data_IF_072733671351
#
_entry.id   IF_072733671351
#
_cell.length_a   1.000
_cell.length_b   1.000
_cell.length_c   1.000
_cell.angle_alpha   90.00
_cell.angle_beta   90.00
_cell.angle_gamma   90.00
#
_symmetry.space_group_name_H-M   'P 1'
#
loop_
_entity.id
_entity.type
_entity.pdbx_description
1 polymer ?
#
# COMPACT_ATOMS: atom_id res chain seq x y z
N UNK A 1 -16.87 -16.52 12.44
CA UNK A 1 -17.55 -16.43 10.91
C UNK A 1 -17.11 -15.38 10.93
N UNK A 2 -15.54 -14.69 9.95
CA UNK A 2 -15.20 -13.73 9.73
C UNK A 2 -15.25 -13.38 8.21
N UNK A 3 -16.08 -11.82 8.32
CA UNK A 3 -16.48 -11.62 7.10
C UNK A 3 -14.93 -11.27 6.20
N UNK A 4 -14.82 -11.40 4.84
CA UNK A 4 -13.76 -11.46 4.03
C UNK A 4 -14.25 -9.75 3.44
N UNK A 5 -13.21 -9.09 4.68
CA UNK A 5 -12.29 -7.99 4.62
C UNK A 5 -12.36 -7.27 3.13
N UNK A 6 -12.76 -6.57 2.86
CA UNK A 6 -12.91 -5.97 1.19
C UNK A 6 -12.72 -4.37 1.42
N UNK A 7 -11.10 -4.29 1.94
CA UNK A 7 -10.67 -2.97 2.71
C UNK A 7 -9.99 -2.01 1.61
N UNK A 8 -10.18 -2.44 0.61
CA UNK A 8 -9.22 -1.42 -0.65
C UNK A 8 -10.98 -1.03 -1.61
N UNK A 9 -10.72 0.23 -2.11
CA UNK A 9 -11.79 1.18 -3.32
C UNK A 9 -10.82 1.82 -4.30
N UNK A 10 -11.52 1.27 -5.54
CA UNK A 10 -10.72 1.94 -6.59
C UNK A 10 -12.40 3.08 -6.98
N UNK A 11 -11.67 4.44 -6.63
CA UNK A 11 -12.75 5.91 -6.65
C UNK A 11 -12.67 6.28 -8.20
N UNK A 12 -13.16 4.91 -9.27
CA UNK A 12 -12.76 5.35 -10.63
C UNK A 12 -13.15 3.84 -11.28
N UNK A 13 -13.28 2.85 -10.61
CA UNK A 13 -13.84 1.29 -10.86
C UNK A 13 -14.34 0.95 -10.16
N UNK A 14 -14.83 1.56 -9.30
CA UNK A 14 -15.82 0.49 -8.09
C UNK A 14 -15.64 -0.77 -7.75
N UNK A 15 -14.37 -1.29 -7.84
CA UNK A 15 -14.05 -2.17 -7.43
C UNK A 15 -13.31 -2.59 -6.05
N UNK A 16 -13.23 -3.74 -5.73
CA UNK A 16 -13.03 -3.74 -3.90
C UNK A 16 -11.65 -4.98 -3.99
N UNK A 17 -10.97 -4.06 -3.50
CA UNK A 17 -9.44 -5.20 -3.83
C UNK A 17 -8.93 -5.63 -1.69
N UNK A 18 -8.17 -6.63 -2.35
CA UNK A 18 -7.22 -6.97 -1.03
C UNK A 18 -5.97 -6.57 -0.27
N UNK A 19 -5.28 -6.07 -1.67
CA UNK A 19 -4.04 -5.44 -1.44
C UNK A 19 -3.86 -3.86 -1.76
N UNK A 20 -3.09 -3.51 -2.13
CA UNK A 20 -2.67 -1.90 -2.25
C UNK A 20 -2.26 -2.54 -3.86
N UNK A 21 -1.68 -3.87 -3.92
CA UNK A 21 -0.46 -3.56 -4.94
C UNK A 21 -1.87 -3.82 -6.59
N UNK A 22 -3.08 -4.87 -6.12
CA UNK A 22 -3.84 -4.84 -7.16
C UNK A 22 -4.75 -3.85 -7.37
N UNK A 23 -5.15 -2.80 -6.26
CA UNK A 23 -5.82 -1.86 -6.49
C UNK A 23 -4.89 -0.92 -7.56
N UNK A 24 -3.99 -0.48 -7.44
CA UNK A 24 -2.45 0.16 -7.83
C UNK A 24 -2.31 -0.29 -9.39
N UNK A 25 -2.40 -1.08 -9.62
CA UNK A 25 -2.40 -2.40 -10.47
C UNK A 25 -3.74 -2.02 -11.59
N UNK A 26 -4.84 -1.79 -11.02
CA UNK A 26 -5.77 -1.67 -11.69
C UNK A 26 -5.95 -0.35 -12.13
N UNK A 27 -5.32 0.96 -11.12
CA UNK A 27 -5.70 2.19 -11.04
C UNK A 27 -5.09 2.85 -12.12
N UNK A 28 -5.63 3.72 -12.90
CA UNK A 28 -4.84 4.69 -13.98
C UNK A 28 -4.49 5.65 -13.60
N UNK A 29 -3.61 6.52 -14.08
CA UNK A 29 -3.03 7.99 -13.98
C UNK A 29 -4.22 8.50 -13.84
N UNK A 30 -3.92 9.61 -12.56
CA UNK A 30 -5.22 10.49 -12.12
C UNK A 30 -6.27 9.73 -10.94
N UNK A 31 -6.04 8.68 -10.51
CA UNK A 31 -6.93 7.71 -10.11
C UNK A 31 -6.91 7.95 -8.79
N UNK A 32 -7.94 7.68 -7.93
CA UNK A 32 -7.97 7.68 -6.73
C UNK A 32 -8.40 6.61 -5.46
N UNK A 33 -7.41 5.82 -5.13
CA UNK A 33 -7.11 4.62 -4.37
C UNK A 33 -7.75 5.06 -3.22
N UNK A 34 -9.15 4.59 -2.28
CA UNK A 34 -9.57 4.94 -1.22
C UNK A 34 -9.58 3.32 -0.28
N UNK A 35 -9.03 3.71 0.67
CA UNK A 35 -8.10 2.21 1.57
C UNK A 35 -9.03 2.21 3.18
N UNK A 36 -9.78 1.70 3.10
CA UNK A 36 -10.06 1.40 4.17
C UNK A 36 -9.46 0.94 6.15
N UNK A 37 -9.42 1.92 6.41
CA UNK A 37 -9.19 1.98 8.00
C UNK A 37 -9.07 0.00 8.61
N UNK A 38 -7.73 -0.05 8.43
CA UNK A 38 -7.39 -1.66 8.86
C UNK A 38 -6.20 -2.08 8.89
N UNK A 39 -5.74 -3.24 9.09
CA UNK A 39 -4.44 -3.56 9.47
C UNK A 39 -3.84 -4.59 7.69
N UNK A 40 -3.02 -4.25 6.76
CA UNK A 40 -2.51 -4.78 5.99
C UNK A 40 -1.23 -5.08 6.42
N UNK A 41 -0.82 -6.65 6.20
CA UNK A 41 -0.17 -6.75 6.39
C UNK A 41 1.39 -7.66 5.07
N UNK A 42 2.30 -7.42 5.04
CA UNK A 42 3.35 -7.90 4.30
C UNK A 42 2.44 -7.27 2.67
N UNK A 43 2.26 -6.53 2.53
CA UNK A 43 1.53 -5.66 1.42
C UNK A 43 2.56 -4.98 0.92
N UNK A 44 2.90 -5.15 -0.07
CA UNK A 44 4.46 -4.98 -0.68
C UNK A 44 3.56 -3.84 -2.06
N UNK A 45 3.57 -2.83 -2.67
CA UNK A 45 2.67 -2.21 -3.31
C UNK A 45 4.19 -1.25 -4.34
N UNK A 46 4.12 -1.88 -5.61
CA UNK A 46 5.23 -0.86 -6.56
C UNK A 46 3.86 0.11 -7.37
N UNK A 47 4.40 1.82 -6.87
CA UNK A 47 3.41 2.38 -7.76
C UNK A 47 3.74 2.87 -8.83
N UNK A 48 3.97 2.72 -10.11
CA UNK A 48 4.57 3.27 -11.18
C UNK A 48 3.55 4.51 -11.97
N UNK A 49 2.37 5.19 -11.28
CA UNK A 49 1.47 5.58 -11.78
C UNK A 49 0.72 6.88 -11.29
N UNK A 50 0.37 7.94 -11.69
CA UNK A 50 -0.04 8.70 -10.79
C UNK A 50 -1.11 8.73 -10.01
N UNK A 51 -1.08 8.95 -8.60
CA UNK A 51 -2.44 8.16 -7.87
C UNK A 51 -2.46 8.50 -6.73
N UNK A 52 -3.89 8.60 -6.43
CA UNK A 52 -3.49 9.57 -4.59
C UNK A 52 -4.59 8.17 -3.87
N UNK A 53 -3.75 8.13 -2.76
CA UNK A 53 -4.06 6.48 -1.70
C UNK A 53 -4.57 7.79 -0.94
N UNK A 54 -5.44 7.79 -0.33
CA UNK A 54 -6.04 7.90 0.81
C UNK A 54 -7.07 7.00 1.86
N UNK A 55 -6.60 6.74 2.96
CA UNK A 55 -7.27 6.30 3.81
C UNK A 55 -8.37 6.81 4.31
N UNK A 56 -9.84 6.02 4.12
CA UNK A 56 -10.85 6.18 4.64
C UNK A 56 -11.45 5.35 5.95
N UNK A 57 -11.87 6.24 6.53
CA UNK A 57 -12.81 5.62 7.51
C UNK A 57 -11.86 5.55 8.97
N UNK A 58 -10.72 5.97 8.72
CA UNK A 58 -9.35 5.71 9.63
C UNK A 58 -8.51 5.85 9.21
N UNK A 59 -7.43 5.54 10.03
CA UNK A 59 -5.90 5.30 9.57
C UNK A 59 -5.80 3.68 9.28
N UNK A 60 -5.21 3.33 7.85
CA UNK A 60 -5.09 2.30 7.12
C UNK A 60 -3.39 1.69 7.78
N UNK A 61 -3.46 0.81 8.74
CA UNK A 61 -2.11 0.30 9.25
C UNK A 61 -1.37 -0.52 8.37
N UNK A 62 -0.16 -0.21 7.64
CA UNK A 62 0.78 -1.23 7.01
C UNK A 62 1.85 -1.68 7.66
N UNK A 63 1.61 -2.87 8.14
CA UNK A 63 2.56 -3.44 8.65
C UNK A 63 3.72 -4.81 8.04
N UNK A 64 5.07 -4.40 7.97
CA UNK A 64 5.83 -5.30 7.43
C UNK A 64 5.90 -6.59 8.61
N UNK A 65 6.14 -7.68 8.52
CA UNK A 65 6.59 -8.45 9.28
C UNK A 65 7.70 -9.35 8.44
N UNK A 66 7.66 -9.34 6.97
CA UNK A 66 9.13 -9.61 6.78
C UNK A 66 9.92 -8.93 5.86
N UNK A 67 10.86 -8.53 5.55
CA UNK A 67 11.88 -8.16 4.78
C UNK A 67 11.33 -8.01 3.63
N UNK A 68 11.16 -6.75 3.22
CA UNK A 68 10.57 -6.34 1.05
C UNK A 68 11.48 -7.33 0.38
N UNK A 69 10.35 -8.16 -0.24
CA UNK A 69 11.13 -8.53 -1.81
C UNK A 69 12.03 -7.88 -2.51
N UNK A 70 11.37 -6.37 -2.68
CA UNK A 70 12.09 -5.36 -3.16
C UNK A 70 13.71 -4.60 -2.72
N UNK A 71 13.90 -5.32 -1.54
CA UNK A 71 14.88 -4.69 -0.28
C UNK A 71 14.91 -3.32 -0.31
N UNK A 72 13.61 -2.16 -0.49
CA UNK A 72 13.15 -1.12 -0.39
C UNK A 72 12.63 -0.47 0.53
N UNK A 73 10.75 -0.89 0.68
CA UNK A 73 10.04 -0.48 1.15
C UNK A 73 8.65 -0.87 1.29
N UNK A 74 7.99 -0.60 1.88
CA UNK A 74 6.34 -0.92 1.78
C UNK A 74 5.89 -0.61 0.87
N UNK A 75 5.54 1.05 1.20
CA UNK A 75 5.23 1.27 -0.94
C UNK A 75 6.81 1.80 -1.39
N UNK A 76 6.80 1.69 -2.80
CA UNK A 76 7.62 2.38 -3.64
C UNK A 76 6.98 2.89 -5.09
N UNK A 77 7.20 4.54 -4.68
CA UNK A 77 6.75 5.25 -5.70
C UNK A 77 7.61 5.46 -6.71
N UNK A 78 7.18 5.58 -7.64
CA UNK A 78 8.05 6.35 -9.01
C UNK A 78 7.67 7.37 -10.17
N UNK A 79 6.15 7.65 -9.27
CA UNK A 79 5.79 8.72 -10.14
C UNK A 79 4.84 9.33 -9.07
N UNK A 80 4.46 10.60 -9.49
CA UNK A 80 3.49 11.71 -8.51
C UNK A 80 2.35 10.83 -7.47
N UNK A 81 2.45 10.40 -6.49
CA UNK A 81 1.82 9.55 -5.65
C UNK A 81 1.51 10.27 -4.22
N UNK A 82 0.45 10.69 -4.39
CA UNK A 82 -0.30 11.46 -2.88
C UNK A 82 -0.53 10.23 -1.99
N UNK A 83 -0.35 10.39 -0.72
CA UNK A 83 -0.64 9.31 0.23
C UNK A 83 -0.76 10.46 1.49
N UNK A 84 -2.23 9.98 1.89
CA UNK A 84 -2.69 10.61 3.18
C UNK A 84 -3.72 9.42 4.22
N UNK A 85 -3.18 9.75 5.27
CA UNK A 85 -4.04 9.03 6.25
C UNK A 85 -3.50 7.72 6.46
N UNK A 86 -2.58 7.02 6.03
CA UNK A 86 -1.80 5.78 6.21
C UNK A 86 -0.35 5.62 7.17
N UNK A 87 -0.40 4.82 7.59
CA UNK A 87 0.73 4.34 8.76
C UNK A 87 1.52 3.29 7.97
N UNK A 88 2.84 3.40 7.96
CA UNK A 88 3.56 2.05 7.72
C UNK A 88 4.84 1.49 9.21
N UNK A 89 4.77 0.39 9.52
CA UNK A 89 5.67 -0.17 11.01
C UNK A 89 5.77 -1.06 10.67
N UNK A 90 7.15 -1.51 11.05
CA UNK A 90 7.54 -2.96 10.96
C UNK A 90 8.85 -3.21 9.53
N UNK A 91 8.30 -2.33 8.92
CA UNK A 91 9.38 -2.72 7.77
C UNK A 91 11.51 -2.80 8.64
N UNK A 92 11.62 -3.58 8.42
CA UNK A 92 13.25 -4.06 8.51
C UNK A 92 13.79 -3.85 6.50
N UNK A 93 14.70 -3.23 6.44
CA UNK A 93 15.85 -3.71 5.66
C UNK A 93 16.96 -3.51 5.84
N UNK A 94 17.30 -4.53 5.61
CA UNK A 94 18.74 -5.03 6.06
C UNK A 94 20.12 -3.85 5.41
N UNK A 95 20.84 -3.51 6.53
CA UNK A 95 21.42 -2.57 6.26
C UNK A 95 22.47 -3.22 5.47
N UNK A 96 23.13 -3.31 4.34
CA UNK A 96 24.19 -4.00 3.48
C UNK A 96 25.03 -3.34 4.42
N UNK A 97 25.99 -4.44 5.31
CA UNK A 97 27.49 -3.93 5.72
C UNK A 97 28.35 -4.22 5.18
N UNK A 98 29.55 -2.63 5.17
CA UNK A 98 30.46 -2.75 4.30
C UNK A 98 31.58 -3.54 5.01
N UNK A 99 31.65 -5.18 4.88
CA UNK A 99 33.36 -5.51 5.56
C UNK A 99 34.21 -4.86 5.13
N UNK A 100 34.89 -4.49 6.93
CA UNK A 100 35.85 -4.25 7.01
C UNK A 100 37.13 -5.06 6.54
#
# INVERSE_FOLDING_TARGET
>A
MAEPFRGLHLQGAGQAYATLSAAVGASRDGDVVAVQAGTYVNDFAPITKDVTIVGVGGIANFVATVAPPNGKGILVTQSDVTIQNLSFSGVAVERRGHPL
#
